data_IF_801975875834
#
_entry.id   IF_801975875834
#
_cell.length_a   1.000
_cell.length_b   1.000
_cell.length_c   1.000
_cell.angle_alpha   90.00
_cell.angle_beta   90.00
_cell.angle_gamma   90.00
#
_symmetry.space_group_name_H-M   'P 1'
#
loop_
_entity.id
_entity.type
_entity.pdbx_description
1 polymer ?
#
# COMPACT_ATOMS: atom_id res chain seq x y z
N UNK A 1 -3.54 0.04 0.72
CA UNK A 1 -3.84 0.34 -0.24
C UNK A 1 -2.52 0.93 -1.63
N UNK A 2 -1.63 1.91 -0.71
CA UNK A 2 -0.94 2.69 -2.37
C UNK A 2 0.02 1.40 -2.48
N UNK A 3 0.92 0.68 -1.23
CA UNK A 3 1.93 -0.18 -1.02
C UNK A 3 1.14 -1.03 -1.63
N UNK A 4 -0.20 -1.79 -1.74
CA UNK A 4 -0.42 -3.05 -2.63
C UNK A 4 -0.83 -3.06 -4.39
N UNK A 5 -0.99 -1.81 -4.46
CA UNK A 5 -1.27 -1.39 -5.79
C UNK A 5 0.10 -1.16 -6.64
N UNK A 6 1.05 -0.41 -6.26
CA UNK A 6 2.17 -0.54 -6.23
C UNK A 6 3.18 -2.20 -6.80
N UNK A 7 2.69 -3.06 -5.66
CA UNK A 7 3.43 -4.01 -6.06
C UNK A 7 3.13 -5.20 -6.89
N UNK A 8 1.80 -4.48 -7.48
CA UNK A 8 0.99 -5.24 -8.56
C UNK A 8 1.48 -5.13 -9.65
N UNK A 9 1.76 -4.04 -9.65
CA UNK A 9 2.48 -3.20 -10.95
C UNK A 9 3.67 -3.79 -11.16
N UNK A 10 4.87 -3.74 -9.66
CA UNK A 10 5.87 -3.82 -10.04
C UNK A 10 6.12 -5.58 -10.36
N UNK A 11 4.71 -6.89 -9.98
CA UNK A 11 5.09 -7.70 -10.15
C UNK A 11 4.60 -8.04 -11.50
N UNK A 12 2.95 -7.35 -11.66
CA UNK A 12 2.34 -7.88 -12.95
C UNK A 12 2.14 -9.25 -12.94
N UNK A 13 2.35 -9.33 -14.06
CA UNK A 13 1.63 -10.90 -14.36
C UNK A 13 2.44 -11.54 -13.21
N UNK A 14 3.42 -11.52 -12.74
CA UNK A 14 4.19 -12.41 -12.19
C UNK A 14 3.76 -12.97 -10.62
N UNK A 15 3.12 -12.07 -9.81
CA UNK A 15 2.15 -11.91 -8.54
C UNK A 15 1.60 -13.50 -8.44
N UNK A 16 1.69 -13.70 -6.75
CA UNK A 16 0.73 -14.58 -6.59
C UNK A 16 -0.72 -14.21 -6.38
N UNK A 17 -0.95 -12.98 -6.32
CA UNK A 17 -2.64 -12.40 -6.38
C UNK A 17 -3.51 -12.67 -7.11
N UNK A 18 -4.59 -13.62 -7.34
CA UNK A 18 -5.37 -13.62 -8.29
C UNK A 18 -5.92 -12.05 -8.27
N UNK A 19 -6.70 -11.51 -7.26
CA UNK A 19 -7.85 -10.11 -7.58
C UNK A 19 -6.89 -8.85 -6.50
N UNK A 20 -7.28 -7.87 -6.43
CA UNK A 20 -7.75 -6.93 -5.81
C UNK A 20 -8.44 -5.86 -5.38
N UNK A 21 -8.31 -5.45 -4.04
CA UNK A 21 -9.08 -4.25 -4.09
C UNK A 21 -8.71 -3.23 -3.05
N UNK A 22 -8.36 -1.97 -3.83
CA UNK A 22 -7.89 -0.99 -2.84
C UNK A 22 -8.53 0.18 -2.99
N UNK A 23 -8.87 0.59 -1.57
CA UNK A 23 -10.19 1.90 -1.06
C UNK A 23 -9.26 3.09 -0.29
N UNK A 24 -9.42 3.84 -0.80
CA UNK A 24 -9.11 5.65 -0.70
C UNK A 24 -7.60 5.51 -0.87
N UNK A 25 -7.18 4.91 -1.97
CA UNK A 25 -6.02 4.79 -2.26
C UNK A 25 -5.40 5.87 -2.69
N UNK A 26 -4.15 6.62 -1.79
CA UNK A 26 -3.31 7.28 -2.26
C UNK A 26 -2.10 7.44 -3.17
N UNK A 27 -2.48 7.67 -4.46
CA UNK A 27 -2.28 7.54 -5.80
C UNK A 27 -0.80 7.84 -6.15
N UNK A 28 -0.95 9.16 -6.03
CA UNK A 28 0.35 10.38 -6.27
C UNK A 28 0.59 11.27 -4.81
N UNK A 29 1.70 10.73 -3.85
CA UNK A 29 2.52 10.80 -2.80
C UNK A 29 2.57 12.49 -3.01
N UNK A 30 3.55 12.93 -3.83
CA UNK A 30 3.91 14.10 -4.20
C UNK A 30 3.09 14.83 -3.67
N UNK A 31 1.46 14.75 -4.83
CA UNK A 31 0.22 15.26 -4.67
C UNK A 31 -0.55 15.38 -3.21
N UNK A 32 -0.51 14.94 -2.64
CA UNK A 32 -1.11 14.41 -1.48
C UNK A 32 -0.60 15.17 -0.66
N UNK A 33 0.64 15.00 -0.66
CA UNK A 33 1.54 16.00 0.47
C UNK A 33 1.59 17.41 0.59
N UNK A 34 1.52 18.05 -0.75
CA UNK A 34 0.84 19.30 -1.05
C UNK A 34 -0.33 19.87 -1.01
N UNK A 35 -1.55 18.98 -0.65
CA UNK A 35 -2.69 19.53 -0.13
C UNK A 35 -3.38 18.83 0.98
N UNK A 36 -2.66 18.13 1.38
CA UNK A 36 -2.59 17.61 2.86
C UNK A 36 -3.21 18.36 3.88
N UNK A 37 -3.84 18.66 4.79
CA UNK A 37 -3.84 19.79 6.09
C UNK A 37 -2.94 19.82 6.70
N UNK A 38 -2.63 20.37 7.35
CA UNK A 38 -1.25 20.78 8.04
C UNK A 38 -1.83 19.81 9.45
N UNK A 39 -2.94 20.11 9.82
CA UNK A 39 -3.73 19.44 10.92
C UNK A 39 -3.44 18.01 10.55
N UNK A 40 -3.83 17.19 9.91
CA UNK A 40 -3.23 15.86 9.46
C UNK A 40 -2.23 15.65 9.48
N UNK A 41 -1.06 16.13 8.79
CA UNK A 41 0.51 15.91 8.82
C UNK A 41 0.96 16.23 10.17
N UNK A 42 0.69 17.14 10.96
CA UNK A 42 1.00 17.51 12.33
C UNK A 42 0.77 16.35 13.32
N UNK A 43 -0.59 15.58 13.02
CA UNK A 43 -0.88 14.45 14.34
C UNK A 43 0.08 13.35 13.68
N UNK A 44 0.19 12.89 12.39
CA UNK A 44 0.91 12.17 11.66
C UNK A 44 2.45 11.69 12.80
N UNK A 45 3.08 13.16 12.10
CA UNK A 45 3.85 13.35 12.76
C UNK A 45 3.91 12.95 14.08
N UNK A 46 3.11 13.45 14.93
CA UNK A 46 3.62 13.22 16.56
C UNK A 46 3.56 11.46 16.90
N UNK A 47 2.49 10.93 16.13
CA UNK A 47 2.53 9.83 16.24
C UNK A 47 3.74 8.65 15.76
N UNK A 48 4.02 8.88 14.63
CA UNK A 48 5.15 8.49 14.49
C UNK A 48 6.01 8.48 15.23
N UNK A 49 6.74 9.75 15.61
CA UNK A 49 7.84 10.05 16.46
C UNK A 49 7.56 9.33 18.12
N UNK A 50 6.28 9.30 18.34
CA UNK A 50 5.78 8.46 19.59
C UNK A 50 6.35 6.88 19.28
N UNK A 51 6.12 5.96 18.17
CA UNK A 51 6.36 5.11 17.41
C UNK A 51 7.87 4.46 17.43
N UNK A 52 8.57 5.71 17.17
CA UNK A 52 9.92 5.50 17.00
C UNK A 52 10.28 5.39 18.68
N UNK A 53 9.79 6.12 20.05
CA UNK A 53 10.21 5.98 21.09
C UNK A 53 9.84 4.82 21.56
N UNK A 54 8.74 4.19 21.31
CA UNK A 54 8.46 2.86 21.41
C UNK A 54 9.65 1.87 21.45
N UNK A 55 9.31 1.00 22.63
CA UNK A 55 10.56 -0.31 22.11
C UNK A 55 10.41 -1.03 21.76
N UNK A 56 9.12 -1.60 20.28
CA UNK A 56 8.98 -1.46 19.48
C UNK A 56 9.70 -1.29 18.09
N UNK A 57 9.94 0.43 18.57
CA UNK A 57 11.33 0.24 17.13
C UNK A 57 12.80 0.23 17.40
N UNK A 58 12.95 -0.73 17.29
CA UNK A 58 14.30 -1.15 17.70
C UNK A 58 15.28 -0.37 16.06
N UNK A 59 14.37 -0.02 15.44
CA UNK A 59 15.19 0.24 13.40
C UNK A 59 16.06 1.09 13.76
N UNK A 60 16.82 1.82 14.71
CA UNK A 60 17.30 2.99 14.87
C UNK A 60 18.70 3.24 15.80
N UNK A 61 18.74 2.09 16.48
CA UNK A 61 19.92 1.78 16.96
C UNK A 61 21.08 0.84 16.23
N UNK A 62 21.60 1.94 15.47
CA UNK A 62 23.16 1.71 14.89
C UNK A 62 23.28 2.18 13.19
N UNK A 63 22.59 3.33 13.11
CA UNK A 63 22.50 4.08 11.62
C UNK A 63 22.97 5.24 11.85
N UNK A 64 24.12 5.54 11.46
CA UNK A 64 25.00 6.56 12.03
C UNK A 64 24.38 7.78 10.64
N UNK A 65 23.45 7.49 9.42
CA UNK A 65 22.46 8.18 9.07
C UNK A 65 21.12 8.96 9.32
N UNK A 66 20.76 8.95 10.61
CA UNK A 66 19.50 8.98 11.26
C UNK A 66 20.29 9.67 12.17
N UNK A 67 19.39 11.08 12.48
CA UNK A 67 19.69 12.14 13.60
C UNK A 67 18.18 11.65 14.61
N UNK A 68 18.18 11.15 15.27
CA UNK A 68 16.94 11.15 16.19
C UNK A 68 16.60 12.56 16.56
N UNK A 69 17.39 13.79 16.62
CA UNK A 69 17.33 15.12 16.90
C UNK A 69 16.17 15.22 15.82
N UNK A 70 16.75 15.32 14.57
CA UNK A 70 15.70 16.04 13.62
C UNK A 70 14.14 15.62 13.55
N UNK A 71 14.52 13.47 13.67
CA UNK A 71 13.33 13.25 13.58
C UNK A 71 12.15 14.02 14.52
N UNK A 72 12.63 14.08 15.75
CA UNK A 72 11.95 14.80 17.00
C UNK A 72 11.47 16.14 16.95
N UNK A 73 12.18 16.84 15.75
CA UNK A 73 12.39 18.22 15.63
C UNK A 73 10.74 18.56 14.51
N UNK A 74 10.25 16.87 13.75
CA UNK A 74 9.47 17.28 12.59
C UNK A 74 8.31 17.50 13.41
N UNK A 75 7.86 18.24 12.47
CA UNK A 75 6.43 18.88 12.81
C UNK A 75 5.62 18.68 11.98
N UNK A 76 5.60 18.16 10.52
CA UNK A 76 5.15 17.54 9.62
C UNK A 76 5.18 16.19 9.42
N UNK A 77 4.39 15.44 8.42
CA UNK A 77 5.09 14.08 7.77
C UNK A 77 5.89 13.95 6.96
N UNK A 78 6.12 15.05 6.29
CA UNK A 78 7.41 15.29 5.20
C UNK A 78 8.74 15.15 6.19
N UNK A 79 8.53 16.33 6.84
CA UNK A 79 10.13 16.68 7.54
C UNK A 79 10.35 15.57 8.51
N UNK A 80 9.21 14.64 8.81
CA UNK A 80 9.36 13.63 9.34
C UNK A 80 9.91 12.22 7.97
N UNK A 81 9.67 11.69 7.30
CA UNK A 81 9.93 10.89 5.78
C UNK A 81 11.08 11.84 5.79
N UNK A 82 11.58 13.03 5.50
CA UNK A 82 12.83 13.63 5.56
C UNK A 82 13.91 13.86 6.48
N UNK A 83 13.76 13.56 7.72
CA UNK A 83 14.40 13.11 8.68
C UNK A 83 14.59 11.63 8.53
N UNK A 84 13.89 10.82 8.33
CA UNK A 84 14.09 9.06 8.23
C UNK A 84 14.00 8.13 7.20
N UNK A 85 12.63 8.46 6.88
CA UNK A 85 12.45 7.66 5.70
C UNK A 85 13.41 7.79 5.08
N UNK A 86 13.42 8.49 4.09
CA UNK A 86 14.55 9.34 2.93
C UNK A 86 15.63 8.42 3.74
N UNK A 87 16.43 8.67 4.20
CA UNK A 87 17.51 8.39 4.82
C UNK A 87 17.80 6.66 4.78
N UNK A 88 16.61 6.20 5.77
CA UNK A 88 16.63 4.82 6.50
C UNK A 88 16.55 3.85 4.59
N UNK A 89 15.80 4.60 3.68
CA UNK A 89 15.74 3.69 2.15
C UNK A 89 16.63 3.94 1.56
N UNK A 90 17.73 4.99 2.12
CA UNK A 90 18.85 5.71 1.19
C UNK A 90 18.42 6.77 -0.31
N UNK A 91 17.49 7.40 -0.17
CA UNK A 91 17.17 7.93 -1.38
C UNK A 91 17.74 9.27 -0.72
N UNK A 92 17.90 10.20 -2.41
CA UNK A 92 18.54 11.49 -2.38
C UNK A 92 17.82 12.59 -1.51
N UNK A 93 16.22 12.93 -2.12
CA UNK A 93 15.15 13.76 -1.81
C UNK A 93 14.07 12.82 -1.00
N UNK A 94 13.57 13.38 0.00
CA UNK A 94 12.08 12.84 0.34
C UNK A 94 10.91 12.43 -1.29
N UNK A 95 10.90 14.11 -1.98
CA UNK A 95 10.54 14.26 -3.35
C UNK A 95 10.98 12.61 -4.43
N UNK A 96 11.83 11.93 -4.03
CA UNK A 96 12.66 10.70 -4.98
C UNK A 96 11.58 9.62 -4.21
N UNK A 97 11.89 9.88 -2.82
CA UNK A 97 11.00 8.25 -1.91
C UNK A 97 9.67 8.60 -2.57
N UNK A 98 8.81 9.88 -2.27
CA UNK A 98 7.27 9.88 -2.63
C UNK A 98 7.26 9.59 -4.20
N UNK A 99 7.89 9.96 -5.06
CA UNK A 99 8.19 9.67 -6.12
C UNK A 99 7.78 7.91 -6.57
N UNK A 100 8.72 7.32 -6.30
CA UNK A 100 9.22 6.25 -6.54
C UNK A 100 8.24 5.42 -5.64
N UNK A 101 7.66 6.06 -4.27
CA UNK A 101 6.08 4.94 -3.70
C UNK A 101 5.19 5.20 -3.85
N UNK A 102 4.92 6.40 -5.03
CA UNK A 102 3.58 6.24 -6.14
C UNK A 102 3.03 5.60 -7.07
N UNK A 103 2.00 5.11 -6.42
CA UNK A 103 1.38 3.47 -7.22
C UNK A 103 1.14 3.73 -8.84
N UNK A 104 0.61 5.45 -8.79
CA UNK A 104 0.27 5.75 -10.09
C UNK A 104 1.05 5.45 -11.35
N UNK A 105 2.31 5.74 -10.72
CA UNK A 105 3.29 5.05 -11.77
C UNK A 105 2.91 3.67 -12.46
N UNK A 106 2.73 2.74 -11.80
CA UNK A 106 3.04 1.39 -11.73
C UNK A 106 1.37 0.83 -12.19
N UNK A 107 0.23 1.69 -12.43
CA UNK A 107 -1.19 1.82 -12.81
C UNK A 107 -0.77 0.79 -14.42
N UNK A 108 -0.24 1.11 -15.29
CA UNK A 108 0.06 0.66 -16.25
C UNK A 108 0.37 -1.22 -16.63
N UNK A 109 0.92 -1.29 -15.80
CA UNK A 109 1.99 -2.88 -15.34
C UNK A 109 1.36 -3.92 -14.93
N UNK A 110 -0.20 -2.91 -13.92
CA UNK A 110 -1.35 -4.04 -13.50
C UNK A 110 -1.46 -5.29 -14.38
N UNK A 111 -1.79 -5.95 -13.95
CA UNK A 111 -1.85 -7.62 -15.01
C UNK A 111 -3.27 -8.60 -14.34
N UNK A 112 -3.30 -7.94 -12.96
CA UNK A 112 -4.38 -8.97 -12.35
C UNK A 112 -5.45 -8.27 -12.14
N UNK A 113 -6.95 -8.47 -12.12
CA UNK A 113 -8.50 -7.44 -11.72
C UNK A 113 -8.01 -6.85 -10.67
N UNK A 114 -7.64 -5.82 -10.43
CA UNK A 114 -7.99 -4.81 -9.77
C UNK A 114 -9.13 -3.78 -9.18
N UNK A 115 -9.97 -3.90 -8.43
CA UNK A 115 -10.66 -2.86 -8.10
C UNK A 115 -10.57 -1.64 -6.76
N UNK A 116 -10.20 -0.72 -7.91
CA UNK A 116 -9.84 0.39 -7.20
C UNK A 116 -11.51 1.77 -6.58
N UNK A 117 -11.34 2.05 -5.52
CA UNK A 117 -12.61 2.73 -5.04
C UNK A 117 -12.31 4.17 -4.21
N UNK A 118 -12.44 5.30 -4.41
CA UNK A 118 -11.92 6.70 -4.23
C UNK A 118 -13.23 7.21 -3.66
N UNK A 119 -12.87 8.79 -3.03
CA UNK A 119 -14.25 9.17 -2.97
C UNK A 119 -14.04 10.84 -3.03
N UNK A 120 -14.40 11.24 -3.68
CA UNK A 120 -14.32 13.17 -4.21
C UNK A 120 -14.02 13.89 -3.43
N UNK A 121 -14.87 13.62 -2.40
CA UNK A 121 -14.61 14.57 -1.00
C UNK A 121 -13.51 14.01 -0.04
N UNK A 122 -12.66 13.24 -0.21
CA UNK A 122 -11.71 12.56 0.68
C UNK A 122 -10.60 14.00 1.05
N UNK A 123 -10.46 13.96 2.43
CA UNK A 123 -9.53 15.22 2.66
C UNK A 123 -8.06 14.67 2.83
N UNK A 124 -7.84 13.55 2.37
CA UNK A 124 -6.67 13.04 2.49
C UNK A 124 -5.92 12.64 0.88
N UNK A 125 -7.29 12.09 -0.06
CA UNK A 125 -6.43 12.10 -1.35
C UNK A 125 -7.62 12.95 -2.05
N UNK A 126 -7.04 13.67 -2.77
CA UNK A 126 -7.62 15.03 -3.74
C UNK A 126 -8.43 14.65 -4.64
N UNK A 127 -9.33 14.63 -4.86
CA UNK A 127 -9.84 14.33 -6.34
C UNK A 127 -9.01 14.65 -7.52
N UNK A 128 -8.36 15.55 -7.61
CA UNK A 128 -7.22 16.16 -8.70
C UNK A 128 -6.09 15.10 -8.76
N UNK A 129 -5.67 14.81 -7.48
CA UNK A 129 -4.88 13.65 -7.75
C UNK A 129 -5.13 12.06 -7.92
N UNK A 130 -5.97 11.82 -8.83
CA UNK A 130 -6.73 10.82 -8.59
C UNK A 130 -6.89 9.92 -10.40
N UNK A 131 -5.85 9.34 -10.85
CA UNK A 131 -5.36 8.39 -11.81
C UNK A 131 -6.36 7.85 -12.44
N UNK A 132 -7.44 9.12 -13.50
CA UNK A 132 -8.75 8.63 -13.99
C UNK A 132 -8.25 8.02 -15.70
N UNK A 133 -7.06 8.49 -16.37
CA UNK A 133 -6.60 8.15 -17.45
C UNK A 133 -5.98 6.55 -17.06
N UNK A 134 -5.02 6.73 -16.11
CA UNK A 134 -4.31 5.33 -16.20
C UNK A 134 -5.07 4.41 -15.84
N UNK A 135 -6.02 4.49 -14.99
CA UNK A 135 -6.69 3.29 -14.51
C UNK A 135 -7.47 3.24 -15.90
N UNK A 136 -8.60 3.88 -16.59
CA UNK A 136 -9.50 3.89 -17.50
C UNK A 136 -8.56 3.34 -18.92
N UNK A 137 -7.21 3.59 -18.88
CA UNK A 137 -5.96 2.84 -19.95
C UNK A 137 -5.85 1.31 -19.71
N UNK A 138 -6.24 0.75 -18.42
CA UNK A 138 -5.62 -0.59 -18.13
C UNK A 138 -7.25 -1.36 -18.17
N UNK A 139 -7.04 -2.26 -18.58
CA UNK A 139 -8.19 -3.42 -19.41
C UNK A 139 -8.14 -3.60 -17.95
N UNK A 140 -6.70 -4.13 -17.40
CA UNK A 140 -7.23 -4.84 -15.95
C UNK A 140 -7.56 -4.23 -14.73
N UNK A 141 -8.16 -2.77 -15.16
CA UNK A 141 -8.62 -2.34 -13.48
C UNK A 141 -9.88 -1.43 -13.43
N UNK A 142 -10.95 -1.61 -12.74
CA UNK A 142 -11.80 -0.92 -12.73
C UNK A 142 -12.03 0.55 -11.53
N UNK A 143 -12.01 1.36 -11.92
CA UNK A 143 -12.32 2.06 -11.34
C UNK A 143 -13.46 2.85 -10.62
N UNK A 144 -13.93 3.33 -9.73
CA UNK A 144 -15.10 4.02 -8.68
C UNK A 144 -15.05 4.58 -8.14
N UNK A 145 -15.63 6.35 -8.71
CA UNK A 145 -15.24 7.23 -7.70
C UNK A 145 -16.53 7.60 -6.92
N UNK A 146 -16.59 7.79 -5.85
CA UNK A 146 -18.11 8.44 -5.34
C UNK A 146 -17.59 9.93 -4.34
N UNK A 147 -19.29 10.79 -5.05
CA UNK A 147 -19.45 11.52 -4.50
C UNK A 147 -19.26 11.54 -2.86
N UNK A 148 -19.46 11.16 -2.35
CA UNK A 148 -18.85 10.86 -0.30
C UNK A 148 -18.60 9.80 -0.21
N UNK A 149 -18.16 9.84 0.70
CA UNK A 149 -17.41 8.65 1.85
C UNK A 149 -15.77 8.96 2.57
N UNK A 150 -15.53 10.40 2.52
CA UNK A 150 -14.30 11.00 2.86
C UNK A 150 -13.15 9.49 2.69
N UNK A 151 -11.94 10.12 3.12
CA UNK A 151 -10.82 9.21 3.13
C UNK A 151 -11.29 7.15 3.58
N UNK A 152 -12.13 7.23 5.02
CA UNK A 152 -12.45 5.85 5.13
C UNK A 152 -13.82 5.76 5.68
N UNK A 153 -14.55 6.16 5.55
CA UNK A 153 -15.82 6.81 6.13
C UNK A 153 -17.68 6.86 5.00
N UNK A 154 -17.08 5.97 4.09
CA UNK A 154 -18.30 5.11 3.25
C UNK A 154 -19.73 5.02 4.05
N UNK A 155 -19.74 5.52 5.32
CA UNK A 155 -20.95 5.33 6.38
C UNK A 155 -22.34 5.69 5.73
N UNK A 156 -23.46 5.07 5.57
CA UNK A 156 -24.74 5.22 5.15
C UNK A 156 -25.25 5.73 6.35
N UNK A 157 -26.29 6.64 6.65
CA UNK A 157 -27.01 6.94 8.03
C UNK A 157 -28.59 5.92 7.67
N UNK A 158 -28.77 4.60 8.19
CA UNK A 158 -30.01 4.46 8.11
C UNK A 158 -31.02 5.36 8.18
N UNK A 159 -32.09 5.34 6.91
CA UNK A 159 -33.45 6.04 7.05
C UNK A 159 -33.87 6.08 8.17
N UNK A 160 -34.83 7.26 8.39
CA UNK A 160 -34.71 8.23 9.48
C UNK A 160 -36.16 7.14 10.01
N UNK A 161 -36.94 6.79 8.49
CA UNK A 161 -38.26 5.92 9.16
C UNK A 161 -38.15 4.23 8.92
N UNK A 162 -36.68 3.68 9.31
CA UNK A 162 -36.12 2.29 9.85
C UNK A 162 -36.41 2.48 11.23
N UNK A 163 -35.75 3.62 11.85
CA UNK A 163 -36.06 3.31 13.43
C UNK A 163 -37.14 2.82 14.46
N UNK A 164 -38.79 3.24 13.50
CA UNK A 164 -39.69 2.76 14.15
C UNK A 164 -40.30 1.31 14.13
N UNK A 165 -39.14 0.68 13.46
CA UNK A 165 -39.55 -1.11 13.14
C UNK A 165 -38.34 -1.59 14.48
N UNK A 166 -37.91 -0.91 14.79
CA UNK A 166 -36.73 -1.74 16.20
C UNK A 166 -35.65 -2.81 15.75
N UNK A 167 -35.43 -2.47 14.08
CA UNK A 167 -34.04 -2.78 13.60
C UNK A 167 -32.76 -1.91 14.01
N UNK A 168 -32.21 -2.44 15.01
CA UNK A 168 -30.77 -1.89 15.21
C UNK A 168 -29.96 -2.72 14.32
N UNK A 169 -29.80 -2.35 12.75
CA UNK A 169 -28.86 -2.79 11.77
C UNK A 169 -28.22 -1.50 11.66
N UNK A 170 -27.26 -1.60 11.88
CA UNK A 170 -26.35 0.05 11.09
C UNK A 170 -26.25 -1.05 9.87
N UNK A 171 -26.60 -0.85 8.78
CA UNK A 171 -26.31 -1.50 7.64
C UNK A 171 -24.93 -1.21 7.34
N UNK A 172 -23.96 -1.69 8.00
CA UNK A 172 -22.20 -1.39 7.35
C UNK A 172 -21.81 -1.63 6.01
N UNK A 173 -21.89 -0.18 5.27
CA UNK A 173 -20.84 -0.12 4.17
C UNK A 173 -21.71 -0.85 2.95
N UNK A 174 -22.34 -0.60 1.95
CA UNK A 174 -22.20 -0.95 1.15
C UNK A 174 -21.20 -0.83 -0.26
N UNK A 175 -20.27 -0.93 0.77
CA UNK A 175 -18.66 -0.93 -0.07
C UNK A 175 -18.13 -2.14 0.69
N UNK A 176 -18.99 -2.61 1.53
CA UNK A 176 -18.23 -4.18 1.86
C UNK A 176 -19.29 -4.96 0.84
N UNK A 177 -20.09 -4.77 0.77
CA UNK A 177 -21.02 -5.44 -0.23
C UNK A 177 -20.67 -5.15 -1.96
N UNK A 178 -20.17 -4.14 -2.20
CA UNK A 178 -19.37 -3.63 -3.39
C UNK A 178 -17.99 -4.68 -3.20
N UNK A 179 -17.44 -4.73 -2.49
CA UNK A 179 -15.61 -5.73 -2.44
C UNK A 179 -15.83 -6.68 -2.10
N UNK A 180 -17.39 -7.34 -1.42
CA UNK A 180 -17.85 -8.71 -1.35
C UNK A 180 -17.89 -9.19 -2.83
N UNK A 181 -18.74 -8.52 -3.45
CA UNK A 181 -19.27 -8.80 -4.97
C UNK A 181 -18.50 -8.41 -5.94
N UNK A 182 -17.44 -8.11 -5.87
CA UNK A 182 -16.42 -8.64 -6.97
C UNK A 182 -15.10 -9.31 -6.63
N UNK A 183 -15.36 -9.96 -5.31
CA UNK A 183 -14.55 -11.00 -5.11
C UNK A 183 -15.66 -12.49 -5.45
N UNK A 184 -16.72 -12.63 -5.49
CA UNK A 184 -17.85 -13.16 -5.42
C UNK A 184 -17.47 -13.76 -6.91
N UNK A 185 -17.62 -12.15 -7.50
CA UNK A 185 -17.52 -12.82 -9.20
C UNK A 185 -16.50 -13.22 -9.70
N UNK A 186 -14.99 -12.67 -9.15
CA UNK A 186 -14.37 -12.59 -9.46
C UNK A 186 -13.79 -14.52 -9.72
N UNK A 187 -14.40 -14.70 -7.72
CA UNK A 187 -13.75 -16.66 -7.66
C UNK A 187 -14.88 -17.03 -8.76
N UNK A 188 -15.77 -16.54 -9.03
CA UNK A 188 -16.92 -17.38 -9.92
C UNK A 188 -16.25 -17.66 -11.29
N UNK A 189 -16.02 -16.58 -11.78
CA UNK A 189 -15.16 -16.79 -13.22
C UNK A 189 -14.06 -17.77 -13.12
N UNK A 190 -13.21 -18.23 -12.41
CA UNK A 190 -11.88 -18.85 -11.87
C UNK A 190 -12.99 -20.80 -12.27
N UNK A 191 -13.96 -20.84 -11.53
CA UNK A 191 -14.69 -22.20 -11.37
C UNK A 191 -15.47 -22.79 -12.89
N UNK A 192 -15.87 -21.65 -13.69
CA UNK A 192 -16.14 -21.73 -14.73
C UNK A 192 -14.82 -22.07 -16.06
N UNK A 193 -13.67 -21.35 -15.90
CA UNK A 193 -12.24 -21.97 -16.45
C UNK A 193 -11.94 -23.07 -16.16
N UNK A 194 -12.26 -23.99 -15.19
CA UNK A 194 -11.46 -25.34 -14.76
C UNK A 194 -12.05 -26.69 -15.49
N UNK A 195 -13.05 -26.03 -16.53
CA UNK A 195 -13.60 -26.99 -17.69
C UNK A 195 -13.46 -27.17 -18.75
N UNK A 196 -12.57 -27.60 -19.36
CA UNK A 196 -11.67 -28.16 -20.26
C UNK A 196 -10.58 -27.56 -20.61
N UNK A 197 -9.89 -28.37 -20.47
CA UNK A 197 -8.37 -28.72 -21.55
C UNK A 197 -7.22 -29.72 -21.09
N UNK A 198 -8.05 -30.96 -21.13
CA UNK A 198 -7.12 -32.04 -20.95
C UNK A 198 -6.37 -32.19 -22.38
N UNK A 199 -4.99 -30.96 -22.05
CA UNK A 199 -3.56 -31.36 -22.64
C UNK A 199 -2.34 -31.49 -21.29
N UNK A 200 -2.27 -32.77 -21.21
CA UNK A 200 -0.76 -33.24 -20.54
C UNK A 200 0.06 -32.35 -21.15
N UNK A 201 0.76 -31.79 -20.09
CA UNK A 201 1.97 -31.10 -19.93
C UNK A 201 2.79 -31.33 -18.57
N UNK A 202 3.83 -32.02 -18.42
CA UNK A 202 4.64 -31.94 -17.21
C UNK A 202 4.97 -31.23 -16.69
N UNK A 203 4.97 -31.36 -14.82
CA UNK A 203 4.94 -29.71 -14.30
C UNK A 203 6.32 -30.33 -14.00
N UNK A 204 7.92 -29.76 -14.70
CA UNK A 204 8.45 -29.16 -14.28
C UNK A 204 9.02 -28.46 -12.63
N UNK A 205 9.56 -29.49 -11.65
CA UNK A 205 9.83 -29.35 -10.37
C UNK A 205 11.42 -28.19 -10.41
N UNK A 206 11.04 -27.11 -9.49
CA UNK A 206 12.24 -26.07 -9.40
C UNK A 206 13.07 -26.55 -8.10
N UNK A 207 14.44 -26.72 -8.23
CA UNK A 207 14.93 -27.03 -7.22
C UNK A 207 14.91 -25.53 -5.71
N UNK A 208 14.58 -26.32 -4.70
CA UNK A 208 14.86 -25.57 -3.35
C UNK A 208 16.39 -24.93 -3.00
N UNK A 209 16.42 -23.45 -3.03
CA UNK A 209 17.89 -23.21 -3.03
C UNK A 209 17.77 -22.84 -1.48
N UNK A 210 18.96 -23.41 -0.98
CA UNK A 210 19.89 -23.83 0.30
C UNK A 210 20.31 -22.21 0.91
N UNK A 211 20.45 -21.59 1.89
CA UNK A 211 20.65 -20.37 2.25
C UNK A 211 22.47 -20.57 2.43
N UNK A 212 22.90 -19.44 2.54
CA UNK A 212 24.82 -19.84 2.43
C UNK A 212 24.64 -18.24 3.65
N UNK A 213 24.80 -18.51 4.87
CA UNK A 213 25.29 -17.97 5.82
C UNK A 213 26.98 -17.30 5.53
N UNK A 214 27.57 -16.79 5.72
CA UNK A 214 29.21 -16.36 5.85
C UNK A 214 29.39 -16.03 7.10
N UNK A 215 29.86 -16.71 8.18
CA UNK A 215 30.13 -16.08 9.38
C UNK A 215 31.46 -15.58 8.94
N UNK A 216 31.22 -14.00 10.08
CA UNK A 216 32.44 -13.65 10.32
C UNK A 216 33.20 -13.77 10.91
N UNK A 217 34.62 -14.73 11.25
CA UNK A 217 35.61 -14.92 12.24
C UNK A 217 37.23 -15.14 11.59
N UNK A 218 38.53 -14.56 11.77
CA UNK A 218 38.31 -13.85 12.81
C UNK A 218 40.00 -14.48 13.66
N UNK A 219 41.53 -13.96 13.32
CA UNK A 219 42.34 -14.43 14.10
C UNK A 219 43.17 -15.21 14.64
N UNK A 220 44.33 -15.11 13.59
CA UNK A 220 45.46 -15.43 15.16
C UNK A 220 46.04 -16.42 14.75
N UNK A 221 47.42 -16.47 14.20
CA UNK A 221 48.86 -17.00 15.12
C UNK A 221 49.23 -18.28 14.40
N UNK A 222 50.69 -18.41 14.33
CA UNK A 222 51.74 -19.07 14.43
C UNK A 222 52.08 -19.56 13.27
N UNK A 223 53.44 -19.76 12.46
CA UNK A 223 54.75 -20.03 12.99
C UNK A 223 55.49 -20.61 12.14
N UNK A 224 57.29 -20.23 12.13
CA UNK A 224 57.93 -21.29 11.67
C UNK A 224 58.32 -21.62 10.24
N UNK A 225 59.35 -21.40 9.71
CA UNK A 225 60.54 -22.36 9.26
C UNK A 225 60.46 -22.49 8.08
N UNK A 226 61.64 -21.92 7.01
CA UNK A 226 62.66 -22.50 6.70
C UNK A 226 63.15 -21.47 5.96
#
# INVERSE_FOLDING_TARGET
>A
ANVAAKYLGEEGARTPVDFACVVGNPWDLPHINRKLPYIVTNTLATNLQEFQHSKAAKFVEGSDKISNKDVLAAKTIKQYDEAFLRRHFGYASVGDYYRDGSSIAYIKAVRVPMLAVNALDDPVVHWTGLPFDELASNPYTAFITTRTGGHLGWFQTSDRRNREKGASSVDQRWICNLIRGFFDLAVGMEGEQGGESDLDTPRETLPRHQKTQQHVGGGGGGGAGS
#
